data_IF_569959105600
#
_entry.id   IF_569959105600
#
_cell.length_a   1.000
_cell.length_b   1.000
_cell.length_c   1.000
_cell.angle_alpha   90.00
_cell.angle_beta   90.00
_cell.angle_gamma   90.00
#
_symmetry.space_group_name_H-M   'P 1'
#
loop_
_entity.id
_entity.type
_entity.pdbx_description
1 polymer ?
#
# COMPACT_ATOMS: atom_id res chain seq x y z
N UNK A 1 -10.06 -8.43 18.39
CA UNK A 1 -9.11 -8.01 17.63
C UNK A 1 -9.19 -6.25 17.14
N UNK A 2 -9.06 -5.35 17.36
CA UNK A 2 -9.62 -3.95 17.10
C UNK A 2 -9.11 -4.15 15.04
N UNK A 3 -10.31 -3.51 14.67
CA UNK A 3 -10.12 -3.29 13.36
C UNK A 3 -9.23 -2.67 13.04
N UNK A 4 -8.22 -2.99 11.65
CA UNK A 4 -7.37 -2.21 11.37
C UNK A 4 -8.19 -0.84 10.37
N UNK A 5 -8.74 0.25 11.39
CA UNK A 5 -8.73 1.50 10.59
C UNK A 5 -7.75 2.27 9.99
N UNK A 6 -7.70 2.51 8.67
CA UNK A 6 -7.11 3.35 8.12
C UNK A 6 -6.92 4.87 9.07
N UNK A 7 -6.43 5.15 9.66
CA UNK A 7 -6.31 6.59 10.10
C UNK A 7 -6.65 7.68 8.79
N UNK A 8 -7.35 7.43 8.51
CA UNK A 8 -7.67 7.97 6.98
C UNK A 8 -7.04 9.59 7.37
N UNK A 9 -7.45 10.48 8.62
CA UNK A 9 -6.35 11.77 8.42
C UNK A 9 -5.21 12.14 8.89
N UNK A 10 -4.86 10.96 9.40
CA UNK A 10 -3.29 10.80 9.55
C UNK A 10 -2.47 10.30 8.46
N UNK A 11 -3.22 9.54 7.19
CA UNK A 11 -2.72 9.38 6.11
C UNK A 11 -2.73 10.51 5.13
N UNK A 12 -3.89 11.22 5.11
CA UNK A 12 -3.88 12.68 4.70
C UNK A 12 -3.08 13.90 5.14
N UNK A 13 -2.80 13.50 6.13
CA UNK A 13 -1.94 14.65 6.71
C UNK A 13 -0.64 14.80 6.02
N UNK A 14 -0.20 13.30 5.53
CA UNK A 14 0.74 12.74 4.80
C UNK A 14 0.90 13.13 3.25
N UNK A 15 0.35 13.58 2.63
CA UNK A 15 -0.24 14.31 1.44
C UNK A 15 0.81 15.98 1.12
N UNK A 16 1.63 15.39 0.51
CA UNK A 16 2.83 16.29 0.02
C UNK A 16 3.51 16.37 0.92
N UNK A 17 3.76 15.71 2.19
CA UNK A 17 4.78 15.43 3.04
C UNK A 17 5.91 14.66 2.57
N UNK A 18 7.42 14.32 2.69
CA UNK A 18 7.72 12.95 2.87
C UNK A 18 7.79 12.19 3.97
N UNK A 19 7.48 10.81 3.06
CA UNK A 19 7.32 9.93 3.93
C UNK A 19 8.46 8.74 3.58
N UNK A 20 8.44 7.75 4.91
CA UNK A 20 8.63 6.33 4.55
C UNK A 20 8.09 5.12 4.61
N UNK A 21 7.88 4.46 3.46
CA UNK A 21 6.66 3.44 3.15
C UNK A 21 7.69 2.33 3.39
N UNK A 22 7.28 0.99 4.17
CA UNK A 22 7.40 -0.45 4.67
C UNK A 22 6.18 -0.94 3.75
N UNK A 23 6.97 -1.74 2.54
CA UNK A 23 6.52 -2.37 1.51
C UNK A 23 6.41 -3.85 2.10
N UNK A 24 5.60 -4.82 2.33
CA UNK A 24 5.70 -6.39 1.92
C UNK A 24 6.19 -6.60 0.24
N UNK A 25 7.29 -7.36 -0.11
CA UNK A 25 7.38 -7.66 -0.88
C UNK A 25 7.37 -9.36 -1.26
N UNK A 26 7.78 -10.15 -2.66
CA UNK A 26 8.13 -11.37 -2.78
C UNK A 26 9.43 -11.65 -1.89
N UNK A 27 10.05 -11.13 -1.87
CA UNK A 27 11.52 -11.24 -1.50
C UNK A 27 11.77 -10.71 0.37
N UNK A 28 10.76 -10.08 0.60
CA UNK A 28 10.50 -9.18 2.40
C UNK A 28 9.44 -8.05 2.68
N UNK A 29 10.97 -7.43 2.80
CA UNK A 29 10.20 -5.96 3.50
C UNK A 29 11.23 -4.88 2.28
N UNK A 30 10.59 -4.00 1.78
CA UNK A 30 11.41 -3.12 0.90
C UNK A 30 10.85 -1.60 1.51
N UNK A 31 12.10 -0.97 1.56
CA UNK A 31 11.59 0.35 2.07
C UNK A 31 12.06 1.54 1.33
N UNK A 32 10.68 2.24 1.19
CA UNK A 32 10.92 3.62 0.09
C UNK A 32 10.87 4.89 0.98
N UNK A 33 11.62 5.33 0.97
CA UNK A 33 11.51 7.29 0.92
C UNK A 33 10.81 7.89 -0.23
N UNK A 34 9.82 8.71 -0.42
CA UNK A 34 8.96 9.83 -1.25
C UNK A 34 8.21 10.42 -0.82
N UNK A 35 7.73 11.08 -1.82
CA UNK A 35 6.50 12.00 -1.29
C UNK A 35 5.50 11.82 -2.02
N UNK A 36 4.31 11.18 -0.89
CA UNK A 36 2.92 11.17 -1.15
C UNK A 36 1.86 12.34 -2.54
N UNK A 37 1.82 12.02 -3.65
CA UNK A 37 0.98 12.90 -4.27
C UNK A 37 -0.64 12.38 -4.22
N UNK A 38 -1.06 11.41 -4.49
CA UNK A 38 -2.47 10.63 -4.22
C UNK A 38 -2.60 9.87 -3.11
N UNK A 39 -3.61 9.60 -2.74
CA UNK A 39 -3.53 8.85 -1.69
C UNK A 39 -5.33 8.59 -2.54
N UNK A 40 -5.73 7.31 -2.41
CA UNK A 40 -6.81 6.40 -2.73
C UNK A 40 -7.11 5.12 -2.18
N UNK A 41 -7.41 5.43 -0.73
CA UNK A 41 -7.52 4.15 0.00
C UNK A 41 -8.96 3.80 -0.15
N UNK A 42 -9.17 2.57 0.07
CA UNK A 42 -7.50 1.25 0.56
C UNK A 42 -6.83 0.87 -0.71
N UNK A 43 -6.75 1.39 -2.14
CA UNK A 43 -6.51 0.73 -3.09
C UNK A 43 -4.45 1.33 -3.47
N UNK A 44 -4.43 2.13 -3.39
CA UNK A 44 -3.25 2.51 -3.63
C UNK A 44 -2.72 4.24 -3.07
N UNK A 45 -1.48 4.51 -3.06
CA UNK A 45 -0.91 5.66 -3.00
C UNK A 45 0.37 5.55 -4.50
N UNK A 46 0.02 6.87 -4.58
CA UNK A 46 1.17 7.43 -6.20
C UNK A 46 2.06 8.34 -5.31
N UNK A 47 3.22 7.75 -5.25
CA UNK A 47 4.42 7.94 -4.76
C UNK A 47 5.59 9.00 -5.31
N UNK A 48 6.17 9.92 -5.33
CA UNK A 48 7.39 10.15 -6.09
C UNK A 48 8.63 9.89 -4.92
N UNK A 49 9.51 8.80 -5.45
CA UNK A 49 10.49 8.53 -4.77
C UNK A 49 11.07 9.21 -4.54
N UNK A 50 12.40 9.64 -3.52
CA UNK A 50 13.74 10.54 -3.62
C UNK A 50 14.09 10.68 -1.97
N UNK A 51 15.04 11.97 -2.34
CA UNK A 51 15.43 11.86 -0.81
C UNK A 51 15.62 13.93 -0.73
N UNK A 52 15.86 14.09 0.77
CA UNK A 52 16.69 15.32 0.64
C UNK A 52 17.97 15.55 0.75
N UNK A 53 18.73 16.15 -0.28
CA UNK A 53 19.82 17.06 -0.91
C UNK A 53 19.36 18.24 -0.18
N UNK A 54 20.60 19.13 0.61
CA UNK A 54 20.49 20.69 1.01
C UNK A 54 19.33 21.10 1.37
N UNK A 55 18.52 20.42 2.08
CA UNK A 55 17.50 21.18 2.12
C UNK A 55 16.24 21.07 1.56
N UNK A 56 16.40 20.51 0.10
CA UNK A 56 15.50 20.59 -1.42
C UNK A 56 15.03 18.75 -1.33
N UNK A 57 13.74 18.36 -1.02
CA UNK A 57 13.39 17.31 -1.91
C UNK A 57 13.85 17.23 -3.15
N UNK A 58 14.35 15.94 -3.37
CA UNK A 58 15.17 15.34 -4.88
C UNK A 58 13.75 14.52 -5.35
N UNK A 59 13.19 14.24 -5.97
CA UNK A 59 12.04 13.14 -6.57
C UNK A 59 12.84 13.07 -7.99
N UNK A 60 12.88 11.38 -7.98
CA UNK A 60 13.46 10.55 -9.05
C UNK A 60 12.71 9.89 -10.00
N UNK A 61 11.53 9.05 -9.07
CA UNK A 61 10.40 8.12 -9.47
C UNK A 61 9.51 8.21 -9.20
N UNK A 62 8.29 8.06 -10.26
CA UNK A 62 7.09 8.03 -9.68
C UNK A 62 6.59 6.65 -9.54
N UNK A 63 5.91 6.23 -8.70
CA UNK A 63 5.51 5.00 -8.66
C UNK A 63 3.93 4.76 -7.66
N UNK A 64 2.92 3.89 -7.68
CA UNK A 64 2.08 3.39 -7.52
C UNK A 64 2.32 2.17 -6.86
N UNK A 65 2.44 2.44 -5.21
CA UNK A 65 1.84 1.34 -4.52
C UNK A 65 0.82 0.95 -3.83
N UNK A 66 -0.04 -0.42 -3.74
CA UNK A 66 -0.97 -0.91 -3.42
C UNK A 66 -1.10 -1.28 -1.77
N UNK A 67 -2.33 -0.81 -1.10
CA UNK A 67 -2.16 -1.56 0.59
C UNK A 67 -2.20 -2.77 0.49
N UNK A 68 -3.01 -3.31 -0.94
CA UNK A 68 -2.78 -4.72 -0.48
C UNK A 68 -3.63 -5.28 -1.91
N UNK A 69 -2.10 -5.47 -3.20
CA UNK A 69 -2.34 -5.37 -4.07
C UNK A 69 -1.96 -7.18 -5.00
N UNK A 70 -1.78 -7.53 -5.95
CA UNK A 70 -1.15 -8.69 -7.11
C UNK A 70 -0.08 -8.91 -5.73
N UNK A 71 0.84 -8.01 -6.38
CA UNK A 71 2.42 -7.69 -6.49
C UNK A 71 3.32 -7.54 -5.13
N UNK A 72 2.22 -6.86 -3.85
CA UNK A 72 3.26 -6.66 -2.45
C UNK A 72 1.48 -5.77 -2.06
N UNK A 73 2.13 -5.34 -0.40
CA UNK A 73 0.91 -4.79 0.40
C UNK A 73 1.77 -3.75 1.38
N UNK A 74 1.44 -2.73 1.54
CA UNK A 74 1.79 -1.23 1.87
C UNK A 74 1.74 -1.91 3.75
N UNK A 75 2.69 -1.80 4.85
CA UNK A 75 2.87 -2.58 6.29
C UNK A 75 2.96 -1.49 7.01
N UNK A 76 3.24 -0.12 6.62
CA UNK A 76 4.00 0.96 7.23
C UNK A 76 3.70 2.51 6.51
N UNK A 77 3.09 3.32 6.32
CA UNK A 77 3.64 4.44 6.74
C UNK A 77 4.24 5.55 7.50
N UNK A 78 5.17 6.18 7.68
CA UNK A 78 6.07 6.67 8.48
C UNK A 78 6.12 8.02 7.96
N UNK A 79 5.72 9.48 9.05
CA UNK A 79 6.03 10.60 8.21
C UNK A 79 6.45 11.37 9.70
N UNK A 80 7.39 12.73 9.55
CA UNK A 80 8.10 13.20 10.67
C UNK A 80 8.68 12.08 11.89
N UNK A 81 8.92 11.10 11.62
CA UNK A 81 8.90 10.17 12.82
C UNK A 81 7.60 9.59 13.55
N UNK A 82 6.44 9.59 12.62
CA UNK A 82 5.08 8.89 13.46
C UNK A 82 4.41 8.20 12.28
N UNK A 83 4.13 7.28 12.73
CA UNK A 83 3.27 5.90 11.89
C UNK A 83 2.06 6.64 11.74
N UNK A 84 1.48 7.34 10.65
CA UNK A 84 0.32 7.49 10.16
C UNK A 84 -0.22 6.18 9.25
N UNK A 85 -0.26 5.29 8.86
CA UNK A 85 -0.65 4.01 8.48
C UNK A 85 0.65 2.81 9.36
N UNK A 86 -0.39 1.63 9.63
CA UNK A 86 0.17 0.79 9.97
C UNK A 86 -0.71 -0.73 10.09
N UNK A 87 -0.44 -1.99 9.34
CA UNK A 87 -1.15 -3.01 9.18
C UNK A 87 -0.65 -4.26 9.29
N UNK A 88 -0.36 -4.73 9.82
CA UNK A 88 -0.27 -5.98 10.38
C UNK A 88 -0.63 -7.49 10.46
N UNK A 89 -1.56 -7.31 9.10
CA UNK A 89 -2.50 -8.13 8.52
C UNK A 89 -1.60 -8.37 7.39
N UNK A 90 -0.92 -7.47 6.89
CA UNK A 90 -0.20 -8.15 5.20
C UNK A 90 0.92 -9.02 5.72
N UNK A 91 1.12 -10.05 4.97
CA UNK A 91 2.14 -11.36 4.99
C UNK A 91 3.10 -10.72 4.84
N UNK A 92 4.57 -11.04 5.27
CA UNK A 92 5.65 -10.94 4.95
C UNK A 92 6.28 -12.39 5.08
N UNK A 93 7.21 -12.35 4.31
CA UNK A 93 6.88 -11.94 2.98
C UNK A 93 5.51 -12.41 2.22
N UNK A 94 5.26 -11.12 0.71
CA UNK A 94 4.22 -11.22 0.25
C UNK A 94 3.80 -12.42 -0.50
N UNK A 95 2.94 -12.81 -0.44
CA UNK A 95 2.15 -14.38 -1.31
C UNK A 95 2.15 -13.69 -2.65
N UNK A 96 2.30 -14.60 -3.52
CA UNK A 96 2.47 -14.65 -4.98
C UNK A 96 1.30 -14.80 -5.07
N UNK A 97 0.32 -14.14 -6.08
CA UNK A 97 -1.30 -14.57 -6.30
C UNK A 97 -1.59 -14.36 -7.99
N UNK A 98 -1.65 -15.53 -8.77
CA UNK A 98 -2.09 -15.82 -9.87
C UNK A 98 -3.60 -15.35 -10.43
N UNK A 99 -3.66 -13.76 -10.23
CA UNK A 99 -4.86 -12.81 -10.58
C UNK A 99 -5.40 -13.06 -11.51
N UNK A 100 -5.17 -13.98 -12.68
CA UNK A 100 -5.67 -14.41 -14.22
C UNK A 100 -6.98 -15.74 -13.72
N UNK A 101 -6.89 -16.64 -12.73
CA UNK A 101 -7.79 -16.90 -12.43
C UNK A 101 -8.73 -16.96 -10.95
N UNK A 102 -9.81 -17.63 -11.24
CA UNK A 102 -10.84 -17.83 -10.25
C UNK A 102 -10.25 -17.98 -8.50
N UNK A 103 -9.17 -18.90 -8.65
CA UNK A 103 -8.58 -19.45 -7.25
C UNK A 103 -7.53 -17.85 -6.56
N UNK A 104 -6.73 -17.57 -7.78
CA UNK A 104 -5.50 -16.33 -6.83
C UNK A 104 -6.69 -15.01 -6.69
N UNK A 105 -7.63 -14.38 -8.13
CA UNK A 105 -8.79 -13.75 -7.39
C UNK A 105 -8.97 -14.21 -6.14
N UNK A 106 -9.98 -15.29 -5.75
CA UNK A 106 -10.40 -15.27 -4.72
C UNK A 106 -9.28 -15.36 -3.52
N UNK A 107 -8.29 -15.86 -3.02
CA UNK A 107 -7.01 -15.85 -2.28
C UNK A 107 -6.62 -14.25 -2.26
N UNK A 108 -6.29 -13.40 -3.12
CA UNK A 108 -6.10 -11.81 -3.30
C UNK A 108 -7.48 -11.09 -1.92
N UNK A 109 -8.82 -11.45 -2.60
CA UNK A 109 -9.80 -10.79 -2.36
C UNK A 109 -9.65 -11.82 -0.37
N UNK A 110 -9.96 -12.36 0.00
CA UNK A 110 -9.53 -12.98 1.37
C UNK A 110 -8.60 -12.13 2.00
N UNK A 111 -7.01 -11.90 1.17
CA UNK A 111 -6.15 -11.09 1.86
C UNK A 111 -6.45 -9.82 2.35
N UNK A 112 -7.44 -9.08 1.37
CA UNK A 112 -8.18 -7.87 1.26
C UNK A 112 -9.17 -8.00 2.45
N UNK A 113 -10.04 -8.56 2.43
CA UNK A 113 -10.57 -8.83 3.32
C UNK A 113 -10.06 -8.92 4.65
N UNK A 114 -9.59 -9.74 5.27
CA UNK A 114 -8.42 -9.57 6.36
C UNK A 114 -7.64 -8.24 6.90
N UNK A 115 -7.49 -7.57 5.49
CA UNK A 115 -6.77 -6.63 5.58
C UNK A 115 -7.84 -5.22 5.90
N UNK A 116 -8.74 -5.11 5.38
CA UNK A 116 -9.66 -3.74 5.37
C UNK A 116 -10.96 -4.64 5.84
N UNK A 117 -11.39 -5.01 5.83
CA UNK A 117 -12.83 -5.96 5.74
C UNK A 117 -14.07 -6.34 4.00
N UNK A 118 -15.11 -6.42 4.48
CA UNK A 118 -15.33 -6.90 3.46
C UNK A 118 -15.89 -5.62 2.38
N UNK A 119 -16.07 -5.53 1.23
CA UNK A 119 -16.58 -4.74 0.50
C UNK A 119 -15.37 -3.91 -0.17
N UNK A 120 -14.45 -4.30 -0.30
CA UNK A 120 -13.03 -4.02 -0.84
C UNK A 120 -12.27 -5.36 -1.97
N UNK A 121 -13.25 -5.74 -2.77
CA UNK A 121 -12.66 -6.68 -2.99
C UNK A 121 -12.79 -6.66 -4.93
N UNK A 122 -11.48 -6.77 -4.95
CA UNK A 122 -11.48 -7.02 -6.75
C UNK A 122 -12.81 -7.53 -7.52
N UNK A 123 -13.66 -7.55 -8.67
CA UNK A 123 -14.03 -7.87 -9.23
C UNK A 123 -13.67 -8.38 -10.33
N UNK A 124 -13.98 -9.43 -11.18
CA UNK A 124 -13.83 -10.22 -12.49
C UNK A 124 -14.86 -8.76 -13.47
N UNK A 125 -14.54 -8.27 -14.00
CA UNK A 125 -15.55 -7.61 -15.23
C UNK A 125 -15.73 -8.64 -16.37
N UNK A 126 -16.84 -9.47 -16.24
CA UNK A 126 -17.19 -10.26 -16.90
C UNK A 126 -17.52 -9.93 -18.43
N UNK A 127 -17.70 -8.89 -18.71
CA UNK A 127 -17.40 -8.18 -20.59
C UNK A 127 -16.02 -8.41 -20.96
N UNK A 128 -14.69 -8.63 -20.29
CA UNK A 128 -13.55 -8.80 -20.51
C UNK A 128 -13.25 -10.32 -20.82
N UNK A 129 -14.21 -11.09 -20.86
CA UNK A 129 -14.00 -12.39 -20.86
C UNK A 129 -14.42 -12.85 -22.12
#
# INVERSE_FOLDING_TARGET
MEPNYIKLPELEACLEKVVTIEQSTFDGVERITGKIVLLQIPWQIQLIEGAYDDGVFQGTLGQFLTFAGASGGIIKVESEGKAAYHNSQVPVPYPQFEVFDEEGLRAMNDLRRKCFGEGFDYIMDPSLS
#
